data_IF_068701493659
#
_entry.id   IF_068701493659
#
_cell.length_a   1.000
_cell.length_b   1.000
_cell.length_c   1.000
_cell.angle_alpha   90.00
_cell.angle_beta   90.00
_cell.angle_gamma   90.00
#
_symmetry.space_group_name_H-M   'P 1'
#
loop_
_entity.id
_entity.type
_entity.pdbx_description
1 polymer ?
#
# COMPACT_ATOMS: atom_id res chain seq x y z
N UNK A 1 10.95 9.42 -10.81
CA UNK A 1 9.89 8.62 -11.02
C UNK A 1 9.29 8.86 -9.36
N UNK A 2 8.54 9.43 -9.07
CA UNK A 2 7.90 10.05 -7.50
C UNK A 2 6.48 8.92 -7.25
N UNK A 3 6.67 8.24 -5.86
CA UNK A 3 5.42 7.47 -5.53
C UNK A 3 4.45 8.80 -4.67
N UNK A 4 5.06 9.83 -4.47
CA UNK A 4 3.81 11.19 -4.22
C UNK A 4 2.43 10.73 -4.52
N UNK A 5 2.39 11.53 -6.15
CA UNK A 5 0.92 11.67 -6.67
C UNK A 5 0.29 10.03 -6.68
N UNK A 6 0.62 9.18 -6.41
CA UNK A 6 -0.51 7.78 -6.31
C UNK A 6 -0.71 7.98 -4.91
N UNK A 7 0.19 8.06 -3.84
CA UNK A 7 0.16 7.84 -2.32
C UNK A 7 -0.99 8.81 -1.97
N UNK A 8 -1.29 10.04 -2.63
CA UNK A 8 -2.07 11.40 -2.31
C UNK A 8 -3.66 11.02 -3.00
N UNK A 9 -3.48 10.03 -4.51
CA UNK A 9 -4.74 10.01 -4.85
C UNK A 9 -4.97 8.23 -4.42
N UNK A 10 -4.70 7.24 -3.68
CA UNK A 10 -5.28 6.25 -2.59
C UNK A 10 -5.63 6.62 -1.41
N UNK A 11 -4.95 7.72 -1.40
CA UNK A 11 -5.44 8.53 0.42
C UNK A 11 -6.83 9.19 0.22
N UNK A 12 -6.76 10.00 -0.74
CA UNK A 12 -8.01 10.96 -1.29
C UNK A 12 -8.87 9.60 -1.55
N UNK A 13 -8.67 8.83 -1.93
CA UNK A 13 -10.05 7.42 -2.39
C UNK A 13 -10.56 6.73 -0.76
N UNK A 14 -9.88 6.71 0.27
CA UNK A 14 -9.60 6.29 1.00
C UNK A 14 -9.74 4.23 0.73
N UNK A 15 -8.56 4.43 0.12
CA UNK A 15 -8.18 3.05 -0.57
C UNK A 15 -6.90 2.62 0.47
N UNK A 16 -6.99 1.81 1.37
CA UNK A 16 -5.58 1.08 2.13
C UNK A 16 -5.15 0.77 1.35
N UNK A 17 -3.28 1.00 1.43
CA UNK A 17 -2.52 0.80 0.82
C UNK A 17 -1.19 0.16 2.14
N UNK A 18 -0.06 -0.04 2.02
CA UNK A 18 1.23 -0.65 2.36
C UNK A 18 2.60 -0.16 1.38
N UNK A 19 3.40 0.47 1.93
CA UNK A 19 4.90 0.80 0.63
C UNK A 19 5.70 -1.07 0.93
N UNK A 20 5.84 -1.36 -0.01
CA UNK A 20 6.98 -2.53 -0.02
C UNK A 20 8.29 -2.12 -0.56
N UNK A 21 9.25 -1.79 -0.16
CA UNK A 21 10.52 -1.26 -0.04
C UNK A 21 11.28 -1.67 1.12
N UNK A 22 12.78 -1.46 0.28
CA UNK A 22 14.38 -1.67 0.38
C UNK A 22 14.48 -0.44 1.30
N UNK A 23 13.31 0.29 1.97
CA UNK A 23 14.42 1.92 2.21
C UNK A 23 13.87 1.92 4.00
N UNK A 24 14.07 2.10 4.94
CA UNK A 24 13.60 2.34 6.31
C UNK A 24 12.66 2.98 6.18
N UNK A 25 11.38 3.04 7.45
CA UNK A 25 10.74 4.01 7.44
C UNK A 25 10.81 5.32 7.45
N UNK A 26 11.99 5.85 8.12
CA UNK A 26 12.78 6.83 8.20
C UNK A 26 13.58 7.65 6.60
N UNK A 27 13.18 6.74 5.91
CA UNK A 27 13.43 7.39 4.33
C UNK A 27 12.14 7.97 3.76
N UNK A 28 10.71 7.19 4.08
CA UNK A 28 9.91 8.06 3.82
C UNK A 28 9.41 9.14 3.99
N UNK A 29 8.67 9.90 3.05
CA UNK A 29 8.08 11.04 4.02
C UNK A 29 7.32 11.75 5.35
N UNK A 30 7.48 12.00 5.88
CA UNK A 30 6.55 12.18 7.13
C UNK A 30 5.02 11.95 6.88
N UNK A 31 4.26 12.48 5.84
CA UNK A 31 3.15 12.78 5.66
C UNK A 31 2.76 11.08 5.04
N UNK A 32 3.38 10.63 4.94
CA UNK A 32 3.28 9.20 4.60
C UNK A 32 3.02 8.12 5.39
N UNK A 33 3.34 8.59 7.02
CA UNK A 33 3.68 7.85 8.38
C UNK A 33 2.92 7.02 8.70
N UNK A 34 1.27 7.25 8.36
CA UNK A 34 0.23 6.34 8.49
C UNK A 34 0.48 4.97 7.87
N UNK A 35 0.72 5.01 6.78
CA UNK A 35 1.04 3.45 5.93
C UNK A 35 2.15 2.68 6.44
N UNK A 36 1.72 1.17 6.61
CA UNK A 36 2.50 0.20 7.02
C UNK A 36 3.60 0.31 5.74
N UNK A 37 4.98 -0.13 6.41
CA UNK A 37 6.07 -0.32 5.68
C UNK A 37 6.26 -1.62 5.80
N UNK A 38 6.83 -2.69 4.65
CA UNK A 38 7.39 -3.64 4.25
C UNK A 38 8.50 -3.57 4.20
N UNK A 39 9.51 -3.65 4.98
CA UNK A 39 10.83 -3.60 4.61
C UNK A 39 11.61 -4.79 3.91
N UNK A 40 12.25 -4.53 3.12
CA UNK A 40 12.75 -5.84 2.09
C UNK A 40 13.68 -7.09 3.56
N UNK A 41 13.92 -8.04 3.67
CA UNK A 41 13.29 -8.97 2.15
C UNK A 41 11.92 -9.31 2.66
N UNK A 42 11.40 -9.20 1.02
CA UNK A 42 9.84 -9.51 1.16
C UNK A 42 9.87 -10.79 1.42
N UNK A 43 9.21 -11.27 2.33
CA UNK A 43 8.83 -12.77 2.92
C UNK A 43 7.06 -12.65 2.10
N UNK A 44 7.16 -13.36 0.91
CA UNK A 44 5.57 -13.44 0.37
C UNK A 44 4.60 -13.83 1.55
N UNK A 45 4.46 -14.59 2.32
CA UNK A 45 3.78 -14.97 3.63
C UNK A 45 3.89 -13.84 4.84
N UNK A 46 4.61 -13.52 4.93
CA UNK A 46 4.40 -12.09 5.32
C UNK A 46 3.90 -11.21 4.82
N UNK A 47 3.88 -10.90 3.40
CA UNK A 47 3.45 -10.16 2.66
C UNK A 47 2.43 -10.28 2.41
N UNK A 48 0.98 -11.33 2.44
CA UNK A 48 0.10 -11.80 2.22
C UNK A 48 -0.92 -11.61 3.05
N UNK A 49 -0.17 -11.59 4.62
CA UNK A 49 -0.73 -11.36 6.02
C UNK A 49 -0.57 -9.93 6.08
N UNK A 50 0.40 -9.12 5.81
CA UNK A 50 0.17 -7.74 5.89
C UNK A 50 -1.21 -6.69 4.90
N UNK A 51 -1.27 -7.81 3.90
CA UNK A 51 -2.08 -7.06 3.02
C UNK A 51 -3.36 -7.53 3.15
N UNK A 52 -4.01 -8.54 4.04
CA UNK A 52 -4.69 -9.35 4.43
C UNK A 52 -5.50 -8.71 5.71
N UNK A 53 -4.56 -7.37 6.28
CA UNK A 53 -4.71 -7.43 8.09
C UNK A 53 -5.23 -5.45 7.93
N UNK A 54 -4.89 -5.21 6.24
CA UNK A 54 -4.97 -3.96 5.85
C UNK A 54 -6.52 -4.23 6.21
N UNK A 55 -7.26 -2.72 6.26
CA UNK A 55 -9.12 -2.43 6.13
C UNK A 55 -9.78 -2.51 4.94
N UNK A 56 -10.77 -2.83 5.04
CA UNK A 56 -11.54 -2.96 3.55
C UNK A 56 -11.47 -1.62 2.73
N UNK A 57 -11.31 -1.28 1.55
CA UNK A 57 -11.53 0.02 0.76
C UNK A 57 -12.91 0.70 1.84
N UNK A 58 -12.84 1.81 2.09
CA UNK A 58 -14.22 2.49 2.42
C UNK A 58 -15.14 2.14 1.36
N UNK A 59 -16.39 1.83 1.70
CA UNK A 59 -17.84 1.55 0.84
C UNK A 59 -17.94 2.43 -0.64
N UNK A 60 -17.74 2.43 -1.99
CA UNK A 60 -17.66 2.80 -3.00
C UNK A 60 -16.65 2.30 -4.10
N UNK A 61 -15.74 1.22 -3.55
CA UNK A 61 -14.65 1.04 -4.73
C UNK A 61 -15.31 0.14 -5.35
N UNK A 62 -16.26 -0.19 -5.89
CA UNK A 62 -16.72 -1.63 -7.04
C UNK A 62 -15.44 -2.18 -7.40
N UNK A 63 -15.86 -3.65 -7.44
CA UNK A 63 -14.59 -4.62 -8.01
C UNK A 63 -13.45 -4.02 -9.58
N UNK A 64 -12.91 -3.09 -8.71
CA UNK A 64 -11.63 -3.16 -9.89
C UNK A 64 -10.16 -3.77 -9.81
N UNK A 65 -10.94 -5.12 -9.72
CA UNK A 65 -9.48 -5.56 -9.95
C UNK A 65 -9.57 -7.02 -10.57
N UNK A 66 -10.07 -7.11 -11.79
CA UNK A 66 -9.93 -8.25 -13.03
C UNK A 66 -9.41 -8.01 -13.79
N UNK A 67 -8.41 -7.51 -14.08
CA UNK A 67 -7.18 -7.69 -15.01
C UNK A 67 -6.40 -9.46 -14.55
N UNK A 68 -6.59 -10.08 -16.02
CA UNK A 68 -5.81 -11.22 -16.10
C UNK A 68 -4.13 -10.65 -15.52
N UNK A 69 -3.99 -11.57 -14.43
CA UNK A 69 -2.08 -11.45 -14.57
C UNK A 69 -2.08 -12.66 -15.88
N UNK A 70 -1.78 -11.91 -17.13
CA UNK A 70 -0.84 -12.19 -18.39
C UNK A 70 0.44 -13.37 -18.24
#
# INVERSE_FOLDING_TARGET
>A
MAVAPLVEALSARGIPFLFATGYDRAALPAAWGEAPVFEKPLNLGRLVEAVGALPPCADGLGPAMRAPVA
#
